data_IF_674257995050
#
_entry.id   IF_674257995050
#
_cell.length_a   1.000
_cell.length_b   1.000
_cell.length_c   1.000
_cell.angle_alpha   90.00
_cell.angle_beta   90.00
_cell.angle_gamma   90.00
#
_symmetry.space_group_name_H-M   'P 1'
#
loop_
_entity.id
_entity.type
_entity.pdbx_description
1 polymer ?
#
# COMPACT_ATOMS: atom_id res chain seq x y z
N UNK A 1 14.86 3.48 13.27
CA UNK A 1 14.49 2.55 12.74
C UNK A 1 13.42 1.86 12.81
N UNK A 2 12.96 1.51 12.08
CA UNK A 2 10.92 0.79 11.82
C UNK A 2 10.93 -0.25 12.30
N UNK A 3 9.91 -0.22 13.51
CA UNK A 3 9.62 -1.37 13.82
C UNK A 3 8.52 -2.51 13.37
N UNK A 4 7.34 -1.50 12.72
CA UNK A 4 6.12 -2.07 12.49
C UNK A 4 6.06 -2.10 10.85
N UNK A 5 5.69 -2.82 9.90
CA UNK A 5 5.21 -2.17 8.70
C UNK A 5 3.56 -2.99 8.46
N UNK A 6 2.78 -1.76 7.78
CA UNK A 6 1.53 -2.41 7.25
C UNK A 6 1.66 -2.21 6.38
N UNK A 7 1.43 -3.61 5.16
CA UNK A 7 0.70 -3.19 3.61
C UNK A 7 -0.60 -3.58 3.42
N UNK A 8 -1.20 -2.54 3.16
CA UNK A 8 -2.36 -2.81 2.97
C UNK A 8 -2.88 -2.19 1.18
N UNK A 9 -3.99 -2.75 0.61
CA UNK A 9 -4.23 -1.85 -1.19
C UNK A 9 -4.59 -0.70 -0.95
N UNK A 10 -4.22 -0.12 -1.67
CA UNK A 10 -4.80 1.60 -1.74
C UNK A 10 -6.28 1.61 -3.39
N UNK A 11 -7.23 0.96 -3.24
CA UNK A 11 -8.12 1.06 -4.49
C UNK A 11 -9.18 2.63 -3.65
N UNK A 12 -9.85 3.23 -4.48
CA UNK A 12 -10.73 4.41 -3.88
C UNK A 12 -11.96 3.72 -3.21
N UNK A 13 -11.80 2.56 -3.68
CA UNK A 13 -13.59 1.97 -3.06
C UNK A 13 -13.23 1.61 -1.42
N UNK A 14 -12.16 1.66 -1.03
CA UNK A 14 -11.87 1.90 0.64
C UNK A 14 -12.29 2.98 1.06
N UNK A 15 -12.26 3.88 0.54
CA UNK A 15 -13.44 5.59 0.78
C UNK A 15 -14.53 4.97 0.92
N UNK A 16 -15.88 4.98 1.95
CA UNK A 16 -16.61 4.51 2.41
C UNK A 16 -17.69 5.58 1.19
N UNK A 17 -17.39 6.77 1.46
CA UNK A 17 -18.18 7.67 0.20
C UNK A 17 -18.12 7.18 -1.07
N UNK A 18 -17.13 6.94 -1.46
CA UNK A 18 -16.77 6.46 -3.31
C UNK A 18 -17.52 5.26 -3.60
N UNK A 19 -17.98 4.30 -2.48
CA UNK A 19 -18.36 2.98 -3.02
C UNK A 19 -19.42 3.03 -1.44
N UNK A 20 -20.37 3.55 -1.96
CA UNK A 20 -21.28 3.57 -0.76
C UNK A 20 -22.50 2.25 -1.28
N UNK A 21 -23.23 2.00 -0.03
CA UNK A 21 -23.56 0.18 -0.46
C UNK A 21 -23.24 -0.53 0.84
N UNK A 22 -24.01 -1.66 1.14
CA UNK A 22 -23.24 -3.03 1.63
C UNK A 22 -22.24 -3.85 0.85
N UNK A 23 -21.43 -4.28 0.89
CA UNK A 23 -21.17 -5.46 -0.02
C UNK A 23 -20.26 -6.00 1.65
N UNK A 24 -20.47 -7.58 1.57
CA UNK A 24 -19.58 -8.47 2.74
C UNK A 24 -18.42 -8.72 2.70
N UNK A 25 -17.98 -8.78 1.25
CA UNK A 25 -16.30 -9.09 0.76
C UNK A 25 -15.83 -7.40 1.05
N UNK A 26 -16.08 -6.49 0.64
CA UNK A 26 -15.74 -5.19 1.05
C UNK A 26 -15.63 -4.69 2.39
N UNK A 27 -16.91 -5.14 2.96
CA UNK A 27 -16.83 -5.01 4.98
C UNK A 27 -15.52 -5.43 5.16
N UNK A 28 -15.62 -6.81 4.85
CA UNK A 28 -14.22 -7.46 5.57
C UNK A 28 -12.53 -7.28 5.23
N UNK A 29 -12.37 -6.37 3.80
CA UNK A 29 -11.60 -5.99 3.47
C UNK A 29 -11.05 -4.34 4.04
N UNK A 30 -12.45 -4.11 4.29
CA UNK A 30 -12.04 -2.31 4.73
C UNK A 30 -11.78 -2.74 6.41
N UNK A 31 -12.07 -3.88 7.07
CA UNK A 31 -12.14 -4.34 8.34
C UNK A 31 -10.61 -4.30 8.70
N UNK A 32 -9.79 -5.25 7.78
CA UNK A 32 -8.85 -5.69 7.80
C UNK A 32 -7.78 -4.48 7.27
N UNK A 33 -7.85 -3.64 6.55
CA UNK A 33 -7.01 -2.35 6.38
C UNK A 33 -6.79 -1.49 7.76
N UNK A 34 -8.45 -1.16 8.09
CA UNK A 34 -8.34 -0.52 9.35
C UNK A 34 -7.81 -0.91 10.57
N UNK A 35 -7.98 -2.38 10.60
CA UNK A 35 -7.47 -2.66 11.84
C UNK A 35 -5.68 -3.21 11.40
N UNK A 36 -5.19 -3.43 10.35
CA UNK A 36 -3.76 -2.98 10.25
C UNK A 36 -3.02 -1.60 10.30
N UNK A 37 -4.46 -0.41 9.91
CA UNK A 37 -3.19 0.65 10.42
C UNK A 37 -3.86 0.89 11.59
N UNK A 38 -4.91 1.04 12.47
CA UNK A 38 -4.73 1.38 13.90
C UNK A 38 -3.49 0.19 14.80
N UNK A 39 -3.32 -0.65 14.07
CA UNK A 39 -2.32 -1.67 14.53
C UNK A 39 -0.85 -0.49 14.47
N UNK A 40 -0.57 -0.39 13.17
CA UNK A 40 0.24 0.73 12.82
C UNK A 40 0.58 2.07 13.77
N UNK A 41 -0.74 2.45 14.07
CA UNK A 41 -0.93 3.96 14.92
C UNK A 41 -0.10 3.57 16.47
N UNK A 42 -0.99 2.79 16.94
CA UNK A 42 -0.23 2.03 18.21
C UNK A 42 1.36 2.05 18.29
N UNK A 43 1.83 1.73 17.19
CA UNK A 43 3.50 1.68 17.56
C UNK A 43 4.00 2.87 17.53
N UNK A 44 3.68 3.79 16.36
CA UNK A 44 3.49 5.15 16.60
C UNK A 44 3.00 6.00 15.88
N UNK A 45 2.82 7.34 15.81
CA UNK A 45 2.06 8.80 15.02
C UNK A 45 2.81 9.44 14.33
N UNK A 46 3.64 8.86 13.53
CA UNK A 46 4.39 9.58 12.60
C UNK A 46 5.14 8.25 11.46
N UNK A 47 4.50 8.29 10.37
CA UNK A 47 4.26 7.02 9.30
C UNK A 47 5.12 7.68 8.43
N UNK A 48 6.32 6.64 7.83
CA UNK A 48 6.64 6.79 6.12
C UNK A 48 5.72 5.81 5.29
N UNK A 49 5.71 6.20 4.60
CA UNK A 49 4.60 5.30 3.66
C UNK A 49 5.35 5.36 2.15
N UNK A 50 5.27 4.16 1.45
CA UNK A 50 6.07 3.82 0.43
C UNK A 50 5.03 3.14 -0.74
N UNK A 51 5.01 3.76 -1.95
CA UNK A 51 3.90 3.33 -2.90
C UNK A 51 4.80 3.44 -4.21
N UNK A 52 4.22 3.21 -5.47
CA UNK A 52 4.39 3.51 -6.77
C UNK A 52 3.07 4.22 -7.66
N UNK A 53 3.71 4.50 -8.28
CA UNK A 53 2.90 5.82 -9.53
C UNK A 53 3.23 5.71 -11.10
N UNK A 54 2.42 6.03 -11.89
CA UNK A 54 3.12 6.43 -13.19
C UNK A 54 3.45 8.11 -12.91
N UNK A 55 2.38 8.56 -11.91
CA UNK A 55 2.82 9.84 -12.13
C UNK A 55 4.81 10.18 -11.86
N UNK A 56 5.36 9.29 -11.48
CA UNK A 56 7.04 9.04 -11.27
C UNK A 56 7.42 9.34 -9.37
N UNK A 57 8.43 9.39 -9.60
CA UNK A 57 9.12 9.84 -8.59
C UNK A 57 8.76 11.18 -7.73
N UNK A 58 8.58 10.98 -6.35
CA UNK A 58 8.17 12.28 -5.53
C UNK A 58 8.26 11.83 -4.37
N UNK A 59 8.58 12.87 -3.30
CA UNK A 59 7.91 12.91 -2.04
C UNK A 59 6.97 13.99 -1.59
N UNK A 60 6.34 13.36 -0.85
CA UNK A 60 4.70 14.12 -0.63
C UNK A 60 4.54 14.12 1.59
N UNK A 61 4.60 15.38 1.65
CA UNK A 61 4.65 15.91 3.29
C UNK A 61 3.49 17.13 3.60
N UNK A 62 2.89 16.95 4.63
CA UNK A 62 2.40 18.28 4.87
C UNK A 62 0.77 19.04 4.39
N UNK A 63 0.79 18.36 2.78
CA UNK A 63 -0.03 18.83 1.63
C UNK A 63 -1.73 18.47 2.19
N UNK A 64 -2.51 18.68 1.19
CA UNK A 64 -3.52 18.39 0.84
C UNK A 64 -4.22 18.13 -0.07
N UNK A 65 -5.12 17.33 -0.07
CA UNK A 65 -5.69 17.24 -1.27
C UNK A 65 -6.97 16.51 -1.13
N UNK A 66 -7.71 15.99 -2.28
CA UNK A 66 -9.72 15.57 -2.32
C UNK A 66 -9.71 14.41 -3.58
N UNK A 67 -10.65 13.60 -2.46
CA UNK A 67 -11.07 12.31 -3.88
C UNK A 67 -12.22 13.13 -4.76
N UNK A 68 -12.57 14.29 -5.11
CA UNK A 68 -13.42 14.88 -5.90
C UNK A 68 -13.39 14.53 -7.12
N UNK A 69 -11.75 14.03 -8.10
CA UNK A 69 -11.90 13.76 -8.84
C UNK A 69 -12.23 12.21 -9.32
N UNK A 70 -12.56 11.42 -7.70
CA UNK A 70 -12.67 9.65 -7.94
C UNK A 70 -14.45 9.60 -7.64
N UNK A 71 -14.71 11.02 -7.99
CA UNK A 71 -16.44 10.94 -7.66
C UNK A 71 -17.10 11.71 -5.98
N UNK A 72 -15.92 12.06 -4.58
CA UNK A 72 -16.80 12.55 -3.41
C UNK A 72 -15.62 13.03 -3.60
N UNK A 73 -16.39 14.30 -2.92
CA UNK A 73 -15.17 15.62 -1.83
C UNK A 73 -14.99 15.12 -0.43
N UNK A 74 -13.86 14.09 -0.36
CA UNK A 74 -13.45 14.05 0.65
C UNK A 74 -12.30 14.49 0.43
N UNK A 75 -11.90 15.28 1.81
CA UNK A 75 -10.56 16.09 1.86
C UNK A 75 -9.65 15.19 2.97
N UNK A 76 -8.14 14.80 2.24
CA UNK A 76 -7.67 14.34 3.20
C UNK A 76 -6.24 15.70 3.49
N UNK A 77 -5.36 15.03 4.67
CA UNK A 77 -4.63 15.80 4.95
C UNK A 77 -3.23 14.62 5.04
N UNK A 78 -1.86 15.18 5.08
CA UNK A 78 -0.85 14.29 5.43
C UNK A 78 -0.85 14.59 6.25
N UNK A 79 -0.59 15.52 7.49
CA UNK A 79 -0.27 16.05 9.08
C UNK A 79 -1.19 16.56 9.16
N UNK A 80 -2.04 16.64 10.92
CA UNK A 80 -2.66 16.98 11.46
C UNK A 80 -2.46 18.20 11.55
N UNK A 81 -3.71 18.91 11.48
CA UNK A 81 -3.49 20.72 11.79
C UNK A 81 -3.22 21.42 10.59
N UNK A 82 -2.43 20.81 9.45
CA UNK A 82 -2.60 21.43 8.65
C UNK A 82 -3.32 21.54 7.75
N UNK A 83 -3.36 23.37 7.63
CA UNK A 83 -3.98 24.47 6.64
C UNK A 83 -2.71 24.69 5.69
N UNK A 84 -2.47 23.51 4.89
CA UNK A 84 -1.04 23.40 3.42
C UNK A 84 -2.08 23.83 2.32
N UNK A 85 -1.20 24.42 1.20
CA UNK A 85 -1.77 24.83 0.31
C UNK A 85 -2.66 24.18 -0.53
N UNK A 86 -4.12 24.38 -1.04
CA UNK A 86 -5.37 24.31 -1.76
C UNK A 86 -4.90 23.11 -2.92
N UNK A 87 -6.10 22.42 -3.11
CA UNK A 87 -5.98 20.91 -3.82
C UNK A 87 -4.83 21.12 -4.40
N UNK A 88 -3.73 20.32 -4.23
CA UNK A 88 -2.53 19.80 -5.22
C UNK A 88 -3.41 18.79 -6.02
N UNK A 89 -3.41 18.17 -7.22
CA UNK A 89 -3.85 17.04 -7.53
C UNK A 89 -2.56 15.75 -7.01
N UNK A 90 -3.38 15.36 -5.71
CA UNK A 90 -2.13 14.27 -5.30
C UNK A 90 -2.60 13.39 -6.02
N UNK A 91 -1.33 12.35 -6.45
CA UNK A 91 -1.49 10.88 -6.86
C UNK A 91 -2.35 9.83 -5.78
N UNK A 92 -3.10 8.82 -6.05
CA UNK A 92 -3.85 8.12 -5.53
C UNK A 92 -3.43 7.02 -4.24
N UNK A 93 -2.03 7.17 -4.66
CA UNK A 93 -1.53 6.30 -3.01
C UNK A 93 -1.17 7.63 -1.85
N UNK A 94 -1.19 8.52 -2.71
CA UNK A 94 -0.60 9.66 -1.56
C UNK A 94 -1.80 10.17 -0.81
N UNK A 95 -3.50 10.47 -1.54
CA UNK A 95 -4.47 10.48 -0.79
C UNK A 95 -4.28 9.03 -0.04
N UNK A 96 -4.85 8.19 -0.37
CA UNK A 96 -4.98 6.92 0.34
C UNK A 96 -3.99 6.86 1.83
N UNK A 97 -2.86 7.53 1.54
CA UNK A 97 -2.06 7.39 2.87
C UNK A 97 -2.65 8.69 4.05
N UNK A 98 -2.62 9.82 3.35
CA UNK A 98 -3.75 10.80 4.15
C UNK A 98 -4.75 10.03 4.68
N UNK A 99 -5.57 9.53 3.66
CA UNK A 99 -6.54 9.15 4.39
C UNK A 99 -7.05 8.33 5.49
N UNK A 100 -6.08 7.10 5.50
CA UNK A 100 -6.19 6.15 6.34
C UNK A 100 -5.26 6.58 7.45
N UNK A 101 -4.18 7.45 7.24
CA UNK A 101 -3.65 8.48 8.46
C UNK A 101 -4.46 9.19 9.08
N UNK A 102 -5.54 9.43 8.76
CA UNK A 102 -6.55 10.63 9.53
C UNK A 102 -7.62 9.18 9.85
N UNK A 103 -7.56 8.11 9.72
CA UNK A 103 -8.43 7.15 10.10
C UNK A 103 -7.85 6.59 11.14
N UNK A 104 -6.42 6.08 11.48
CA UNK A 104 -6.16 5.62 12.18
C UNK A 104 -5.76 7.05 13.60
N UNK A 105 -5.55 7.98 13.49
CA UNK A 105 -5.92 9.20 14.30
C UNK A 105 -4.24 9.03 14.08
N UNK A 106 -3.56 9.17 13.50
CA UNK A 106 -1.84 9.12 13.32
C UNK A 106 -1.97 10.60 12.94
N UNK A 107 -0.70 11.33 13.80
CA UNK A 107 -0.24 12.63 13.65
C UNK A 107 0.04 12.80 12.10
N UNK A 108 1.11 12.51 11.64
CA UNK A 108 1.51 12.82 10.03
C UNK A 108 1.89 11.16 9.41
N UNK A 109 1.50 11.35 8.08
CA UNK A 109 2.65 10.58 7.07
C UNK A 109 3.38 11.35 5.97
N UNK A 110 4.76 11.08 5.62
CA UNK A 110 5.29 11.33 4.34
C UNK A 110 5.56 9.63 3.48
N UNK A 111 5.17 10.26 2.23
CA UNK A 111 5.44 8.99 1.47
C UNK A 111 6.48 9.35 0.47
N UNK A 112 6.71 8.29 0.26
CA UNK A 112 8.54 8.46 -0.68
C UNK A 112 7.60 7.32 -2.03
N UNK A 113 7.23 8.49 -3.32
CA UNK A 113 6.46 7.85 -4.40
C UNK A 113 7.57 6.88 -4.96
N UNK A 114 7.24 6.52 -5.28
CA UNK A 114 8.18 5.29 -6.97
C UNK A 114 7.50 5.67 -7.89
N UNK A 115 8.97 5.91 -8.98
CA UNK A 115 7.96 5.18 -10.60
C UNK A 115 7.77 3.79 -10.48
N UNK A 116 6.60 3.48 -10.89
CA UNK A 116 5.68 2.47 -11.38
C UNK A 116 7.04 1.48 -12.12
N UNK A 117 7.50 1.99 -13.24
CA UNK A 117 9.31 0.69 -13.79
C UNK A 117 9.91 1.03 -12.68
N UNK A 118 10.45 1.15 -11.73
CA UNK A 118 11.61 1.45 -10.74
C UNK A 118 12.04 -0.19 -10.75
N UNK A 119 13.63 -0.43 -11.36
CA UNK A 119 13.85 -2.03 -11.24
C UNK A 119 13.56 -2.35 -9.96
N UNK A 120 14.08 -4.21 -9.83
CA UNK A 120 14.02 -4.71 -8.71
C UNK A 120 15.10 -4.01 -7.74
N UNK A 121 16.47 -3.51 -8.60
CA UNK A 121 17.55 -3.40 -7.69
C UNK A 121 17.37 -2.16 -7.12
N UNK A 122 17.20 -0.59 -7.42
CA UNK A 122 16.96 0.28 -7.08
C UNK A 122 15.31 -0.15 -5.51
N UNK A 123 14.76 -0.63 -5.95
CA UNK A 123 13.55 -0.64 -4.82
C UNK A 123 14.35 -1.52 -3.43
N UNK A 124 15.01 -2.40 -3.80
CA UNK A 124 15.93 -3.37 -2.55
C UNK A 124 16.93 -2.18 -2.00
N UNK A 125 17.41 -0.99 -2.98
CA UNK A 125 18.36 0.07 -2.15
C UNK A 125 17.26 0.38 -1.35
N UNK A 126 16.13 1.35 -2.06
CA UNK A 126 15.27 2.02 -1.62
C UNK A 126 14.76 1.34 0.07
N UNK A 127 14.35 0.25 -0.05
CA UNK A 127 14.06 -1.02 1.17
C UNK A 127 15.63 -0.23 2.32
N UNK A 128 16.73 -0.88 1.95
CA UNK A 128 17.82 -0.61 2.54
C UNK A 128 18.01 0.18 3.60
N UNK A 129 17.57 1.67 2.77
CA UNK A 129 18.33 2.37 3.27
C UNK A 129 16.59 2.86 4.23
N UNK A 130 15.48 3.07 3.88
CA UNK A 130 14.91 3.08 4.71
C UNK A 130 14.70 2.28 6.37
N UNK A 131 14.83 0.95 5.93
CA UNK A 131 15.62 0.47 7.12
C UNK A 131 16.69 0.76 8.36
N UNK A 132 17.48 1.59 7.51
CA UNK A 132 18.44 2.39 8.37
C UNK A 132 18.09 3.76 9.06
N UNK A 133 17.08 4.38 8.70
CA UNK A 133 16.81 5.52 8.65
C UNK A 133 16.45 5.59 10.39
N UNK A 134 15.39 6.77 10.56
CA UNK A 134 15.11 7.37 11.52
C UNK A 134 13.67 6.71 11.99
N UNK A 135 13.02 6.40 10.94
CA UNK A 135 11.45 6.38 11.09
C UNK A 135 11.26 5.13 11.76
N UNK A 136 10.31 4.57 12.71
CA UNK A 136 9.60 3.56 13.10
C UNK A 136 8.25 3.09 12.81
N UNK A 137 7.72 3.21 11.59
CA UNK A 137 6.60 3.21 11.03
C UNK A 137 6.64 2.71 9.50
N UNK A 138 6.01 2.12 8.51
CA UNK A 138 6.40 1.90 7.41
C UNK A 138 4.32 1.71 6.92
N UNK A 139 4.17 2.13 6.01
CA UNK A 139 2.94 2.05 5.55
C UNK A 139 3.23 1.74 4.14
N UNK A 140 2.84 0.20 3.41
CA UNK A 140 3.43 0.25 2.12
C UNK A 140 1.90 0.06 1.04
N UNK A 141 1.91 0.85 0.34
CA UNK A 141 0.72 0.84 -0.31
C UNK A 141 0.77 0.31 -1.79
N UNK A 142 0.10 -1.33 -1.74
CA UNK A 142 0.44 -2.10 -2.73
C UNK A 142 -1.26 -2.79 -3.51
N UNK A 143 -1.39 -3.02 -4.88
CA UNK A 143 -2.59 -3.24 -5.10
C UNK A 143 -2.28 -4.55 -6.07
N UNK A 144 -2.35 -5.83 -6.01
CA UNK A 144 -2.49 -7.28 -6.93
C UNK A 144 -3.13 -7.02 -8.50
N UNK A 145 -3.06 -7.83 -8.54
CA UNK A 145 -3.48 -8.04 -10.19
C UNK A 145 -5.04 -7.47 -10.76
N UNK A 146 -5.15 -6.58 -11.60
CA UNK A 146 -6.29 -6.20 -11.87
C UNK A 146 -7.31 -7.03 -13.11
N UNK A 147 -6.29 -8.39 -12.68
CA UNK A 147 -7.42 -9.24 -13.85
C UNK A 147 -8.14 -10.62 -13.24
N UNK A 148 -8.65 -10.74 -12.49
CA UNK A 148 -9.12 -11.55 -11.79
C UNK A 148 -10.57 -11.99 -12.29
N UNK A 149 -10.64 -12.94 -12.96
CA UNK A 149 -11.92 -13.24 -13.82
C UNK A 149 -12.64 -12.54 -14.58
N UNK A 150 -13.55 -12.84 -15.81
CA UNK A 150 -14.14 -12.46 -16.43
C UNK A 150 -14.57 -10.90 -16.53
N UNK A 151 -15.13 -10.27 -15.09
CA UNK A 151 -15.27 -9.18 -14.81
C UNK A 151 -14.01 -8.35 -14.30
N UNK A 152 -13.19 -8.65 -14.11
CA UNK A 152 -11.65 -8.18 -13.76
C UNK A 152 -11.77 -6.50 -14.87
N UNK A 153 -11.38 -5.40 -14.18
CA UNK A 153 -11.21 -4.10 -14.63
C UNK A 153 -10.25 -4.05 -16.17
N UNK A 154 -9.14 -5.17 -15.67
CA UNK A 154 -7.72 -5.62 -16.51
C UNK A 154 -8.58 -6.33 -17.40
N UNK A 155 -9.34 -6.75 -17.62
CA UNK A 155 -9.82 -8.40 -18.07
C UNK A 155 -8.72 -9.43 -17.57
N UNK A 156 -10.05 -10.96 -18.19
CA UNK A 156 -9.28 -11.75 -17.47
C UNK A 156 -7.91 -12.24 -17.95
N UNK A 157 -7.21 -12.98 -16.98
CA UNK A 157 -5.85 -13.29 -17.15
C UNK A 157 -5.32 -14.74 -16.19
N UNK A 158 -5.64 -15.87 -16.87
CA UNK A 158 -5.62 -16.86 -15.93
C UNK A 158 -4.34 -17.20 -15.30
N UNK A 159 -3.52 -15.76 -15.16
CA UNK A 159 -2.10 -16.40 -14.09
C UNK A 159 -2.21 -15.42 -13.27
N UNK A 160 -3.60 -14.65 -13.15
CA UNK A 160 -3.60 -13.77 -11.70
C UNK A 160 -3.52 -14.09 -10.67
N UNK A 161 -4.72 -15.74 -10.23
CA UNK A 161 -4.79 -16.44 -8.85
C UNK A 161 -3.36 -16.44 -8.28
N UNK A 162 -2.54 -17.32 -9.59
CA UNK A 162 -1.46 -17.74 -9.09
C UNK A 162 0.02 -16.89 -8.77
N UNK A 163 0.03 -15.67 -9.24
CA UNK A 163 0.71 -14.28 -9.34
C UNK A 163 0.32 -14.08 -7.67
N UNK A 164 -0.95 -13.51 -7.72
CA UNK A 164 -0.96 -13.08 -6.25
C UNK A 164 -1.49 -14.28 -5.05
N UNK A 165 -1.19 -15.55 -5.20
CA UNK A 165 -1.43 -16.45 -4.06
C UNK A 165 0.05 -16.39 -4.21
N UNK A 166 1.16 -16.05 -4.48
CA UNK A 166 2.81 -16.32 -4.63
C UNK A 166 3.04 -14.89 -3.65
N UNK A 167 2.11 -13.68 -4.01
CA UNK A 167 2.74 -12.30 -2.74
C UNK A 167 1.95 -12.62 -1.53
N UNK A 168 1.05 -13.03 -1.51
CA UNK A 168 0.17 -13.31 -0.24
C UNK A 168 1.41 -14.16 0.90
N UNK A 169 1.81 -15.36 0.15
CA UNK A 169 2.10 -16.75 0.97
C UNK A 169 3.67 -15.80 1.06
N UNK A 170 4.43 -14.45 -0.07
CA UNK A 170 5.53 -13.93 0.42
C UNK A 170 5.46 -13.42 1.70
N UNK A 171 4.44 -12.26 1.03
CA UNK A 171 3.43 -11.30 2.95
C UNK A 171 3.89 -11.99 3.67
N UNK A 172 3.07 -13.24 4.11
CA UNK A 172 2.48 -13.86 5.23
C UNK A 172 4.12 -14.19 5.81
N UNK A 173 5.10 -14.86 5.26
CA UNK A 173 6.09 -15.43 5.86
C UNK A 173 7.15 -14.82 5.84
N UNK A 174 7.28 -13.02 5.34
CA UNK A 174 8.28 -12.01 4.87
C UNK A 174 9.26 -12.40 4.25
N UNK A 175 9.04 -13.05 3.34
CA UNK A 175 10.18 -13.47 2.26
C UNK A 175 10.42 -12.77 1.23
N UNK A 176 11.37 -11.91 1.82
CA UNK A 176 12.26 -10.83 1.14
C UNK A 176 12.74 -11.65 -0.50
N UNK A 177 13.22 -12.67 -0.21
CA UNK A 177 13.82 -13.29 -1.46
C UNK A 177 12.97 -13.09 -2.68
N UNK A 178 11.13 -14.25 -2.28
CA UNK A 178 10.36 -14.37 -2.58
C UNK A 178 9.90 -12.84 -3.53
N UNK A 179 9.88 -11.58 -2.74
CA UNK A 179 9.56 -10.30 -2.85
C UNK A 179 10.15 -9.52 -4.04
N UNK A 180 11.44 -9.67 -3.87
CA UNK A 180 12.47 -9.22 -4.25
C UNK A 180 12.30 -10.01 -6.26
N UNK A 181 12.10 -11.27 -6.17
CA UNK A 181 11.65 -11.93 -7.30
C UNK A 181 10.47 -11.50 -8.21
N UNK A 182 10.05 -10.65 -7.97
CA UNK A 182 8.39 -10.57 -8.21
C UNK A 182 8.63 -9.77 -9.59
N UNK A 183 8.38 -10.91 -10.60
CA UNK A 183 8.65 -10.65 -12.31
C UNK A 183 7.60 -9.12 -12.60
N UNK A 184 8.87 -8.27 -13.02
CA UNK A 184 8.15 -7.11 -13.61
C UNK A 184 7.14 -7.30 -14.80
N UNK A 185 7.72 -8.14 -15.84
CA UNK A 185 6.68 -7.77 -16.81
C UNK A 185 5.62 -8.73 -16.77
N UNK A 186 5.79 -9.50 -15.89
CA UNK A 186 4.38 -10.13 -15.78
C UNK A 186 3.29 -9.66 -14.35
N UNK A 187 3.97 -8.98 -13.76
CA UNK A 187 3.22 -7.66 -12.59
C UNK A 187 3.10 -6.84 -13.69
N UNK A 188 3.54 -6.13 -14.50
CA UNK A 188 2.80 -5.03 -16.09
C UNK A 188 1.60 -5.99 -17.02
N UNK A 189 2.08 -6.96 -17.04
CA UNK A 189 0.46 -7.66 -17.53
C UNK A 189 -0.07 -8.05 -16.91
N UNK A 190 -0.64 -8.15 -15.75
CA UNK A 190 -1.65 -8.78 -14.74
C UNK A 190 -2.15 -7.37 -14.08
N UNK A 191 -1.19 -6.05 -14.68
CA UNK A 191 -2.10 -4.81 -13.95
C UNK A 191 -1.49 -4.65 -12.29
N UNK A 192 -0.73 -5.42 -11.88
CA UNK A 192 -0.34 -5.40 -10.45
C UNK A 192 0.70 -4.64 -9.96
N UNK A 193 0.44 -3.26 -9.55
CA UNK A 193 0.67 -2.02 -9.47
C UNK A 193 1.49 -1.85 -8.09
N UNK A 194 1.35 -3.52 -7.19
CA UNK A 194 2.12 -3.05 -6.12
C UNK A 194 3.54 -3.66 -6.29
N UNK A 195 3.64 -4.01 -7.32
CA UNK A 195 5.50 -4.57 -7.51
C UNK A 195 6.72 -4.27 -6.56
N UNK A 196 7.02 -2.75 -6.90
CA UNK A 196 7.67 -1.74 -7.24
C UNK A 196 7.94 -1.52 -4.83
N UNK A 197 6.56 -1.65 -4.64
CA UNK A 197 6.31 -1.28 -3.28
C UNK A 197 6.87 -2.57 -2.77
N UNK A 198 6.17 -3.72 -2.81
CA UNK A 198 6.48 -4.68 -2.39
C UNK A 198 8.25 -5.30 -1.85
N UNK A 199 8.72 -4.48 -3.18
CA UNK A 199 9.97 -5.13 -3.29
C UNK A 199 11.09 -4.27 -2.54
N UNK A 200 10.39 -2.64 -2.15
CA UNK A 200 10.52 -2.34 -1.01
C UNK A 200 10.83 -2.38 0.34
N UNK A 201 9.51 -3.45 0.50
CA UNK A 201 9.23 -3.78 2.15
C UNK A 201 10.19 -5.08 1.82
N UNK A 202 10.75 -5.66 0.83
CA UNK A 202 11.37 -7.16 0.75
C UNK A 202 12.82 -6.64 1.53
N UNK A 203 13.31 -5.22 0.73
CA UNK A 203 14.46 -4.45 0.87
C UNK A 203 14.82 -4.44 2.60
N UNK A 204 13.72 -3.50 3.19
CA UNK A 204 13.18 -3.77 4.81
C UNK A 204 13.33 -4.78 5.28
N UNK A 205 12.64 -5.63 4.81
CA UNK A 205 12.44 -7.03 5.78
C UNK A 205 13.88 -7.49 5.92
N UNK A 206 14.91 -7.61 5.08
CA UNK A 206 16.73 -7.75 5.09
C UNK A 206 17.43 -7.75 6.05
N UNK A 207 16.32 -6.36 6.42
CA UNK A 207 17.61 -5.62 7.62
C UNK A 207 17.57 -6.32 9.29
N UNK A 208 17.05 -7.45 9.62
CA UNK A 208 16.42 -8.19 10.58
C UNK A 208 15.32 -8.77 10.61
N UNK A 209 15.25 -9.67 11.76
CA UNK A 209 14.22 -10.16 11.39
C UNK A 209 12.71 -10.10 12.10
N UNK A 210 11.79 -10.54 11.51
CA UNK A 210 10.19 -9.88 11.39
C UNK A 210 9.48 -11.31 11.94
N UNK A 211 8.00 -11.28 12.53
CA UNK A 211 7.16 -11.91 12.60
C UNK A 211 5.92 -11.10 11.53
N UNK A 212 6.08 -12.22 10.50
CA UNK A 212 4.46 -11.88 9.98
C UNK A 212 3.05 -12.25 9.73
N UNK A 213 2.03 -11.72 9.58
CA UNK A 213 0.67 -12.20 9.86
C UNK A 213 -0.10 -11.50 8.51
N UNK A 214 -0.75 -12.42 7.70
CA UNK A 214 -1.90 -11.97 6.31
C UNK A 214 -2.65 -12.10 7.54
N UNK A 215 -3.89 -10.84 7.16
CA UNK A 215 -4.86 -10.43 7.26
C UNK A 215 -5.82 -10.69 6.34
N UNK A 216 -5.72 -10.32 5.55
CA UNK A 216 -6.64 -10.75 3.76
C UNK A 216 -6.05 -10.56 3.04
N UNK A 217 -6.39 -11.55 1.97
CA UNK A 217 -6.17 -11.77 0.61
C UNK A 217 -7.32 -12.27 0.04
N UNK A 218 -7.65 -11.72 -1.06
CA UNK A 218 -8.78 -11.74 -2.17
C UNK A 218 -8.92 -11.43 -3.16
N UNK A 219 -9.59 -11.78 -4.24
CA UNK A 219 -10.07 -10.29 -5.28
C UNK A 219 -11.82 -10.63 -5.58
N UNK A 220 -12.50 -9.80 -4.68
CA UNK A 220 -13.74 -9.50 -4.49
C UNK A 220 -14.17 -8.42 -5.73
N UNK A 221 -13.44 -7.76 -6.57
CA UNK A 221 -13.97 -6.86 -7.54
C UNK A 221 -12.85 -7.33 -8.89
N UNK A 222 -12.24 -8.43 -8.84
CA UNK A 222 -11.13 -8.72 -9.75
C UNK A 222 -10.11 -8.38 -9.81
N UNK A 223 -9.91 -7.19 -8.53
CA UNK A 223 -8.70 -7.05 -8.23
C UNK A 223 -7.92 -7.64 -7.10
N UNK A 224 -6.70 -8.28 -7.17
CA UNK A 224 -6.06 -8.71 -6.09
C UNK A 224 -5.44 -7.76 -4.62
N UNK A 225 -5.87 -8.10 -3.92
CA UNK A 225 -5.83 -7.08 -2.10
C UNK A 225 -5.62 -7.90 -1.29
N UNK A 226 -4.35 -7.19 -0.68
CA UNK A 226 -3.46 -8.29 0.18
C UNK A 226 -3.63 -7.46 1.41
N UNK A 227 -3.77 -7.76 2.73
CA UNK A 227 -3.30 -6.95 3.87
C UNK A 227 -2.43 -8.05 4.96
N UNK A 228 -0.98 -7.40 5.18
CA UNK A 228 -0.25 -7.79 6.19
C UNK A 228 0.28 -6.81 6.95
N UNK A 229 0.80 -7.04 8.21
CA UNK A 229 1.16 -6.96 9.24
C UNK A 229 2.60 -7.27 9.83
N UNK A 230 4.17 -6.84 9.73
CA UNK A 230 4.93 -7.04 9.90
C UNK A 230 5.99 -6.32 11.72
N UNK A 231 6.23 -7.04 12.35
CA UNK A 231 6.71 -6.53 13.49
C UNK A 231 7.87 -7.63 13.84
N UNK A 232 9.05 -6.33 14.35
CA UNK A 232 10.44 -6.65 14.48
C UNK A 232 10.59 -7.64 15.40
N UNK A 233 11.35 -8.54 15.47
CA UNK A 233 11.88 -9.55 16.53
C UNK A 233 13.00 -8.81 17.63
#
# INVERSE_FOLDING_TARGET
MIARVALVPYPPLLVGELAPGYDRQLTELRAAVSNAVRWLAEGATHWLAVAADESGRARHAGQRGSFASYGADVTVTLSSGSNGAGPAALPLPVLMAGWLRGQAGAESVAVELLDAATGQPDCERAGAALATGDDTALLVLADGSTRHGEKSPGGKDDRAPEFDAGIADALDKVDADALARIDATLAGKLGAAGRAAWQVAGGVARARDWRGTLHYTGAPFGVGYHVATWEAR
#
